data_IF_101583856163
#
_entry.id   IF_101583856163
#
_cell.length_a   1.000
_cell.length_b   1.000
_cell.length_c   1.000
_cell.angle_alpha   90.00
_cell.angle_beta   90.00
_cell.angle_gamma   90.00
#
_symmetry.space_group_name_H-M   'P 1'
#
loop_
_entity.id
_entity.type
_entity.pdbx_description
1 polymer ?
#
# COMPACT_ATOMS: atom_id res chain seq x y z
N UNK A 1 6.65 -26.35 7.69
CA UNK A 1 7.61 -25.34 8.61
C UNK A 1 8.56 -24.48 7.33
N UNK A 2 7.72 -23.55 6.51
CA UNK A 2 8.76 -22.80 5.61
C UNK A 2 9.81 -21.84 6.49
N UNK A 3 10.86 -23.03 5.75
CA UNK A 3 12.77 -22.19 6.60
C UNK A 3 12.23 -20.91 5.94
N UNK A 4 12.98 -19.63 7.04
CA UNK A 4 13.11 -18.38 6.94
C UNK A 4 14.16 -18.02 5.86
N UNK A 5 14.77 -19.31 5.30
CA UNK A 5 15.59 -18.86 3.77
C UNK A 5 14.74 -18.47 2.35
N UNK A 6 13.65 -19.24 2.28
CA UNK A 6 12.99 -18.93 1.10
C UNK A 6 12.47 -17.71 0.76
N UNK A 7 12.69 -16.61 1.20
CA UNK A 7 12.54 -14.91 1.31
C UNK A 7 14.07 -14.13 0.81
N UNK A 8 15.19 -14.93 1.70
CA UNK A 8 16.12 -14.13 0.88
C UNK A 8 17.08 -14.53 0.18
N UNK A 9 16.64 -15.57 -0.72
CA UNK A 9 17.31 -16.13 -1.87
C UNK A 9 17.15 -15.05 -3.29
N UNK A 10 16.18 -14.95 -3.42
CA UNK A 10 15.91 -13.81 -4.75
C UNK A 10 16.01 -12.42 -4.41
N UNK A 11 16.56 -11.94 -3.05
CA UNK A 11 16.50 -10.74 -2.87
C UNK A 11 17.94 -10.57 -3.32
N UNK A 12 18.88 -11.16 -3.81
CA UNK A 12 20.06 -11.26 -4.40
C UNK A 12 19.72 -10.63 -5.60
N UNK A 13 18.59 -10.95 -6.42
CA UNK A 13 18.35 -10.41 -7.63
C UNK A 13 18.15 -8.70 -7.60
N UNK A 14 19.62 -8.17 -7.96
CA UNK A 14 19.70 -6.59 -7.65
C UNK A 14 18.70 -5.75 -8.64
N UNK A 15 17.84 -5.80 -9.92
CA UNK A 15 17.35 -4.98 -10.15
C UNK A 15 15.32 -5.52 -9.49
N UNK A 16 15.46 -7.16 -8.84
CA UNK A 16 14.11 -6.95 -8.38
C UNK A 16 14.25 -6.38 -6.82
N UNK A 17 15.55 -6.70 -5.97
CA UNK A 17 15.83 -6.11 -4.33
C UNK A 17 15.60 -4.10 -5.14
N UNK A 18 15.69 -3.69 -5.95
CA UNK A 18 15.75 -2.05 -5.70
C UNK A 18 14.43 -1.51 -6.27
N UNK A 19 13.33 -2.41 -7.04
CA UNK A 19 12.45 -2.11 -7.46
C UNK A 19 11.05 -2.73 -5.81
N UNK A 20 11.70 -3.47 -4.83
CA UNK A 20 11.55 -3.35 -4.05
C UNK A 20 11.72 -2.78 -3.14
N UNK A 21 13.14 -2.01 -2.88
CA UNK A 21 13.59 -0.78 -1.86
C UNK A 21 12.37 0.42 -2.92
N UNK A 22 13.06 1.00 -3.93
CA UNK A 22 12.31 2.10 -4.51
C UNK A 22 10.36 1.84 -3.82
N UNK A 23 9.63 0.67 -4.02
CA UNK A 23 7.99 0.95 -3.98
C UNK A 23 7.63 0.37 -2.39
N UNK A 24 8.32 -0.40 -1.61
CA UNK A 24 7.77 -0.97 -0.05
C UNK A 24 9.23 -1.04 0.81
N UNK A 25 9.88 0.54 0.80
CA UNK A 25 10.41 0.41 1.44
C UNK A 25 10.32 0.19 3.25
N UNK A 26 11.49 -0.43 4.04
CA UNK A 26 10.58 -0.36 5.29
C UNK A 26 11.37 0.72 6.25
N UNK A 27 10.34 1.76 6.52
CA UNK A 27 10.58 3.56 6.96
C UNK A 27 11.38 3.35 7.85
N UNK A 28 11.35 2.71 8.90
CA UNK A 28 12.10 2.40 10.40
C UNK A 28 14.03 2.34 9.98
N UNK A 29 14.04 2.16 8.71
CA UNK A 29 15.66 1.72 8.34
C UNK A 29 16.64 2.68 7.07
N UNK A 30 17.45 2.61 7.66
CA UNK A 30 18.13 3.93 6.24
C UNK A 30 17.84 3.02 5.09
N UNK A 31 17.89 3.64 3.70
CA UNK A 31 18.05 3.18 2.39
C UNK A 31 19.49 2.29 2.27
N UNK A 32 20.44 2.48 3.68
CA UNK A 32 22.01 1.51 2.67
C UNK A 32 21.56 0.15 3.71
N UNK A 33 20.88 -0.07 4.51
CA UNK A 33 20.54 -0.92 5.57
C UNK A 33 19.78 -2.18 4.84
N UNK A 34 20.59 -2.65 4.03
CA UNK A 34 19.55 -3.77 3.40
C UNK A 34 19.29 -5.04 3.67
N UNK A 35 19.15 -5.17 4.94
CA UNK A 35 19.32 -6.05 5.90
C UNK A 35 18.04 -6.27 6.62
N UNK A 36 17.54 -4.90 6.96
CA UNK A 36 16.48 -4.44 7.78
C UNK A 36 15.26 -4.30 6.70
N UNK A 37 15.75 -3.81 5.06
CA UNK A 37 14.72 -4.20 4.29
C UNK A 37 14.43 -5.76 4.12
N UNK A 38 15.38 -6.29 4.32
CA UNK A 38 14.99 -8.10 3.61
C UNK A 38 14.08 -8.86 4.66
N UNK A 39 14.49 -8.18 6.10
CA UNK A 39 13.76 -8.78 7.10
C UNK A 39 12.31 -8.28 6.98
N UNK A 40 12.06 -6.91 6.70
CA UNK A 40 10.57 -6.67 6.76
C UNK A 40 9.87 -7.36 5.67
N UNK A 41 10.41 -7.73 4.60
CA UNK A 41 9.92 -8.33 3.51
C UNK A 41 9.67 -9.82 3.97
N UNK A 42 10.37 -10.41 4.61
CA UNK A 42 10.39 -11.49 4.91
C UNK A 42 9.46 -11.82 6.08
N UNK A 43 9.38 -10.73 6.80
CA UNK A 43 8.29 -10.94 7.90
C UNK A 43 6.83 -10.44 7.25
N UNK A 44 6.62 -9.29 6.11
CA UNK A 44 5.76 -9.50 5.87
C UNK A 44 5.11 -10.54 4.72
N UNK A 45 5.82 -11.35 3.79
CA UNK A 45 5.59 -12.63 3.51
C UNK A 45 4.96 -13.80 4.67
N UNK A 46 5.54 -14.27 5.78
CA UNK A 46 5.36 -14.67 6.83
C UNK A 46 4.56 -14.60 7.48
N UNK A 47 3.87 -13.48 7.48
CA UNK A 47 2.65 -13.16 8.61
C UNK A 47 1.18 -13.10 7.39
N UNK A 48 1.49 -12.62 6.33
CA UNK A 48 0.39 -12.44 5.06
C UNK A 48 0.74 -12.87 4.09
N UNK A 49 1.50 -12.92 3.49
CA UNK A 49 1.49 -13.86 2.18
C UNK A 49 1.68 -15.35 2.37
N UNK A 50 1.81 -15.87 3.58
CA UNK A 50 1.85 -17.55 3.56
C UNK A 50 0.56 -17.94 3.69
N UNK A 51 -0.36 -16.99 4.19
CA UNK A 51 -1.91 -17.40 3.81
C UNK A 51 -2.13 -17.49 2.29
N UNK A 52 -1.77 -17.10 1.52
CA UNK A 52 -1.71 -17.18 0.00
C UNK A 52 -1.45 -18.53 -0.30
N UNK A 53 -1.40 -18.83 -2.10
CA UNK A 53 -1.31 -20.07 -2.55
C UNK A 53 -0.02 -19.76 -3.48
N UNK A 54 0.84 -18.35 -2.93
CA UNK A 54 1.94 -17.70 -3.29
C UNK A 54 2.93 -18.11 -2.91
N UNK A 55 4.35 -19.11 -3.55
CA UNK A 55 5.57 -18.83 -2.74
C UNK A 55 6.17 -17.23 -3.27
N UNK A 56 7.33 -16.87 -1.96
CA UNK A 56 7.42 -15.62 -1.55
C UNK A 56 7.96 -14.35 -2.75
N UNK A 57 8.78 -14.96 -3.97
CA UNK A 57 8.73 -14.09 -4.85
C UNK A 57 7.96 -13.95 -6.07
N UNK A 58 6.60 -14.79 -5.69
CA UNK A 58 5.56 -14.74 -6.58
C UNK A 58 3.94 -13.55 -5.76
N UNK A 59 4.44 -13.74 -4.09
CA UNK A 59 3.83 -12.94 -3.85
C UNK A 59 4.38 -11.26 -3.65
N UNK A 60 5.53 -10.93 -3.56
CA UNK A 60 5.86 -9.43 -3.50
C UNK A 60 6.25 -9.15 -4.97
N UNK A 61 6.12 -9.74 -6.10
CA UNK A 61 5.95 -9.67 -7.35
C UNK A 61 4.59 -9.06 -7.66
N UNK A 62 3.49 -9.93 -7.07
CA UNK A 62 2.04 -9.36 -7.48
C UNK A 62 2.24 -8.30 -6.93
N UNK A 63 2.48 -8.01 -5.38
CA UNK A 63 2.42 -6.81 -4.56
C UNK A 63 2.94 -5.31 -5.21
N UNK A 64 4.02 -5.69 -6.28
CA UNK A 64 4.68 -4.60 -6.91
C UNK A 64 3.51 -4.32 -8.31
N UNK A 65 3.17 -5.79 -9.24
CA UNK A 65 2.41 -5.56 -10.04
C UNK A 65 0.96 -4.78 -9.86
N UNK A 66 0.43 -5.03 -8.87
CA UNK A 66 -0.32 -4.29 -8.50
C UNK A 66 -0.60 -2.81 -8.11
N UNK A 67 0.36 -2.36 -7.51
CA UNK A 67 1.12 -1.33 -7.25
C UNK A 67 1.24 -0.25 -8.55
N UNK A 68 1.86 -1.27 -9.19
CA UNK A 68 1.75 -0.09 -10.89
C UNK A 68 1.02 -0.35 -11.36
N UNK A 69 -0.21 -0.96 -10.97
CA UNK A 69 -1.68 -0.95 -12.38
C UNK A 69 -2.05 -0.36 -11.48
N UNK A 70 -2.35 0.08 -10.44
CA UNK A 70 -3.37 1.04 -9.28
C UNK A 70 -3.01 2.16 -9.49
N UNK A 71 -1.32 2.29 -9.08
CA UNK A 71 -0.93 3.85 -9.02
C UNK A 71 -1.75 5.11 -8.39
N UNK A 72 -2.17 4.96 -6.75
CA UNK A 72 -2.96 6.29 -6.63
C UNK A 72 -2.58 7.32 -6.57
N UNK A 73 -1.05 7.32 -6.49
CA UNK A 73 0.06 8.32 -6.27
C UNK A 73 -0.29 9.21 -7.43
N UNK A 74 -0.19 8.80 -8.94
CA UNK A 74 -0.52 9.66 -10.48
C UNK A 74 -2.31 10.04 -10.19
N UNK A 75 -2.98 8.95 -9.69
CA UNK A 75 -4.45 9.54 -9.45
C UNK A 75 -4.60 10.82 -8.80
N UNK A 76 -4.36 10.60 -7.48
CA UNK A 76 -4.59 11.93 -7.02
C UNK A 76 -3.94 13.07 -7.46
N UNK A 77 -2.61 12.73 -8.20
CA UNK A 77 -2.55 13.98 -8.86
C UNK A 77 -3.07 14.32 -10.22
N UNK A 78 -3.45 13.42 -10.76
CA UNK A 78 -4.19 13.98 -12.14
C UNK A 78 -5.45 14.68 -11.69
N UNK A 79 -6.09 14.21 -10.28
CA UNK A 79 -6.98 15.41 -9.73
C UNK A 79 -6.79 16.32 -8.79
N UNK A 80 -5.70 16.61 -9.11
CA UNK A 80 -4.73 17.97 -8.38
C UNK A 80 -4.77 17.93 -6.94
N UNK A 81 -4.63 16.55 -6.60
CA UNK A 81 -4.97 16.19 -4.85
C UNK A 81 -2.75 15.68 -4.50
N UNK A 82 -2.19 16.93 -4.26
CA UNK A 82 -0.84 16.64 -4.32
C UNK A 82 -0.50 16.76 -2.91
N UNK A 83 0.69 16.42 -2.24
CA UNK A 83 1.23 16.29 -1.13
C UNK A 83 1.19 17.41 -0.82
N UNK A 84 1.34 17.84 0.15
CA UNK A 84 1.80 19.56 1.43
C UNK A 84 0.13 20.55 1.34
N UNK A 85 -1.23 19.50 0.78
CA UNK A 85 -2.25 20.53 1.18
C UNK A 85 -3.36 19.39 1.45
N UNK A 86 -4.16 20.23 1.88
CA UNK A 86 -5.48 19.84 2.69
C UNK A 86 -6.76 19.73 1.71
N UNK A 87 -7.52 18.81 1.56
CA UNK A 87 -8.62 18.56 0.49
C UNK A 87 -9.68 17.76 1.00
N UNK A 88 -10.69 18.11 1.00
CA UNK A 88 -12.18 17.14 1.20
C UNK A 88 -11.96 16.23 1.08
N UNK A 89 -12.91 15.08 1.58
CA UNK A 89 -12.45 13.88 1.65
C UNK A 89 -13.15 13.49 0.21
N UNK A 90 -13.91 13.75 -0.93
CA UNK A 90 -14.76 13.57 -1.56
C UNK A 90 -13.58 13.62 -3.24
N UNK A 91 -12.57 14.44 -2.37
CA UNK A 91 -11.45 14.83 -3.54
C UNK A 91 -10.72 13.36 -3.88
N UNK A 92 -10.59 12.83 -2.69
CA UNK A 92 -10.00 11.20 -2.91
C UNK A 92 -10.80 10.55 -2.95
N UNK A 93 -11.94 10.35 -3.06
CA UNK A 93 -12.85 9.79 -3.21
C UNK A 93 -13.62 9.40 -5.15
N UNK A 94 -12.98 11.06 -5.32
CA UNK A 94 -13.38 11.39 -7.13
C UNK A 94 -12.32 10.40 -7.15
N UNK A 95 -10.63 10.79 -7.14
CA UNK A 95 -9.86 10.27 -7.88
C UNK A 95 -9.47 9.40 -7.85
N UNK A 96 -9.55 8.42 -6.90
CA UNK A 96 -9.63 7.05 -6.60
C UNK A 96 -10.32 6.21 -7.02
N UNK A 97 -12.31 6.74 -7.41
CA UNK A 97 -12.60 6.00 -7.91
C UNK A 97 -12.41 6.06 -9.66
N UNK A 98 -12.12 7.31 -9.97
CA UNK A 98 -12.10 7.10 -11.38
C UNK A 98 -10.80 6.21 -11.73
N UNK A 99 -9.75 5.81 -10.92
CA UNK A 99 -8.70 4.90 -11.45
C UNK A 99 -9.44 3.30 -10.95
N UNK A 100 -10.29 3.02 -9.67
CA UNK A 100 -10.42 2.05 -9.39
C UNK A 100 -11.83 1.11 -9.83
N UNK A 101 -12.57 2.13 -10.63
CA UNK A 101 -14.14 2.04 -10.34
C UNK A 101 -14.90 1.74 -9.65
N UNK A 102 -14.43 1.91 -8.22
CA UNK A 102 -15.22 1.78 -7.18
C UNK A 102 -14.85 2.95 -6.32
N UNK A 103 -15.63 3.36 -4.71
CA UNK A 103 -15.36 3.94 -3.56
C UNK A 103 -15.32 3.20 -2.91
N UNK A 104 -15.52 1.83 -2.49
CA UNK A 104 -15.61 0.86 -1.38
C UNK A 104 -13.82 0.22 -1.46
N UNK A 105 -13.32 1.84 -0.38
CA UNK A 105 -11.94 1.51 -0.27
C UNK A 105 -11.72 1.77 0.91
N UNK A 106 -11.00 2.38 2.17
CA UNK A 106 -10.95 2.46 3.25
C UNK A 106 -9.85 3.50 3.18
N UNK A 107 -9.64 4.47 3.32
CA UNK A 107 -9.24 5.73 3.96
C UNK A 107 -8.63 5.67 5.66
N UNK A 108 -7.05 5.49 6.13
CA UNK A 108 -6.88 5.81 7.72
C UNK A 108 -6.35 6.82 7.75
N UNK A 109 -6.58 7.89 8.56
CA UNK A 109 -6.17 8.86 8.83
C UNK A 109 -5.60 8.95 10.30
N UNK A 110 -4.19 9.54 10.71
CA UNK A 110 -4.39 10.20 12.00
C UNK A 110 -4.17 11.21 12.37
N UNK A 111 -4.76 11.78 13.54
CA UNK A 111 -4.77 12.74 13.90
C UNK A 111 -3.16 13.43 14.90
N UNK A 112 -2.94 14.55 14.25
CA UNK A 112 -1.52 15.49 14.68
C UNK A 112 -2.40 16.78 14.92
N UNK A 113 -2.43 17.30 16.35
CA UNK A 113 -2.54 18.67 16.82
C UNK A 113 -3.95 19.36 15.90
N UNK A 114 -4.90 18.42 16.25
CA UNK A 114 -6.25 18.43 15.29
C UNK A 114 -6.41 18.35 13.94
N UNK A 115 -5.57 18.35 12.81
CA UNK A 115 -5.33 17.80 11.74
C UNK A 115 -5.25 16.36 11.46
N UNK A 116 -6.49 15.86 10.75
CA UNK A 116 -6.50 15.03 10.01
C UNK A 116 -5.22 14.82 9.26
N UNK A 117 -4.67 13.59 8.94
CA UNK A 117 -3.62 13.07 7.93
C UNK A 117 -3.75 12.27 7.36
N UNK A 118 -4.09 11.71 6.10
CA UNK A 118 -3.99 10.99 5.13
C UNK A 118 -2.93 9.85 5.57
N UNK A 119 -3.31 8.58 6.04
CA UNK A 119 -2.15 8.11 6.43
C UNK A 119 -1.86 6.55 6.08
N UNK A 120 -3.13 5.48 5.49
CA UNK A 120 -3.12 4.74 4.43
C UNK A 120 -4.30 4.81 3.89
N UNK A 121 -4.04 4.49 2.44
CA UNK A 121 -5.23 4.19 1.63
C UNK A 121 -5.31 2.52 1.56
N UNK A 122 -6.45 1.54 1.70
CA UNK A 122 -6.06 0.01 1.73
C UNK A 122 -7.35 -0.25 0.68
N UNK A 123 -6.88 -0.72 -0.40
CA UNK A 123 -7.83 -1.52 -1.60
C UNK A 123 -7.98 -2.70 -1.70
N UNK A 124 -8.71 -3.55 -2.16
CA UNK A 124 -9.17 -4.82 -2.17
C UNK A 124 -8.59 -5.07 -3.56
N UNK A 125 -8.16 -6.67 -3.53
CA UNK A 125 -7.73 -6.66 -4.76
C UNK A 125 -8.17 -8.46 -4.90
N UNK A 126 -8.16 -8.63 -6.26
CA UNK A 126 -8.16 -10.17 -6.66
C UNK A 126 -6.98 -10.13 -6.96
N UNK A 127 -6.54 -11.27 -7.89
CA UNK A 127 -5.22 -11.47 -8.07
C UNK A 127 -4.35 -10.89 -9.02
N UNK A 128 -5.35 -10.11 -9.81
CA UNK A 128 -4.92 -8.95 -10.76
C UNK A 128 -5.20 -7.77 -10.65
N UNK A 129 -6.44 -7.36 -10.27
CA UNK A 129 -7.36 -6.13 -10.46
C UNK A 129 -8.04 -5.70 -9.11
N UNK A 130 -8.01 -4.30 -9.07
CA UNK A 130 -8.99 -4.09 -7.72
C UNK A 130 -10.12 -4.22 -7.60
N UNK A 131 -10.90 -4.66 -6.75
CA UNK A 131 -11.98 -4.90 -6.45
C UNK A 131 -12.82 -4.35 -5.24
N UNK A 132 -14.31 -3.98 -5.33
CA UNK A 132 -15.24 -3.70 -4.50
C UNK A 132 -14.67 -3.95 -2.97
N UNK A 133 -14.18 -3.33 -1.57
CA UNK A 133 -13.84 -4.30 -0.18
C UNK A 133 -15.52 -4.68 0.08
N UNK A 134 -15.38 -5.50 0.42
CA UNK A 134 -16.41 -5.73 1.56
C UNK A 134 -16.59 -5.15 3.02
N UNK A 135 -17.94 -4.87 2.59
CA UNK A 135 -18.84 -3.94 3.66
C UNK A 135 -18.35 -4.18 5.35
N UNK A 136 -18.40 -5.35 5.50
CA UNK A 136 -18.57 -6.05 6.76
C UNK A 136 -16.94 -6.07 8.06
N UNK A 137 -15.87 -6.09 6.92
CA UNK A 137 -14.93 -6.22 7.74
C UNK A 137 -14.01 -4.34 7.29
N UNK A 138 -13.96 -4.20 6.63
CA UNK A 138 -12.83 -3.05 5.80
C UNK A 138 -13.39 -2.03 5.71
N UNK A 139 -14.62 -1.44 6.15
CA UNK A 139 -15.14 -0.02 6.09
C UNK A 139 -14.44 -0.08 7.48
N UNK A 140 -14.24 -0.54 8.87
CA UNK A 140 -14.24 -0.51 9.80
C UNK A 140 -12.59 0.13 10.14
N UNK A 141 -11.97 -0.02 8.96
CA UNK A 141 -10.30 0.61 9.03
C UNK A 141 -10.70 2.37 8.58
N UNK A 142 -11.88 2.85 7.85
CA UNK A 142 -11.89 3.75 7.44
C UNK A 142 -12.27 4.43 8.78
N UNK A 143 -11.21 5.88 9.25
CA UNK A 143 -11.49 6.71 9.82
C UNK A 143 -11.49 8.09 9.98
N UNK A 144 -10.90 8.62 8.40
CA UNK A 144 -10.80 9.84 7.86
C UNK A 144 -11.87 10.65 8.14
N UNK A 145 -13.26 10.46 8.24
CA UNK A 145 -14.62 11.35 8.25
C UNK A 145 -14.54 11.70 6.97
N UNK A 146 -15.63 12.80 7.21
CA UNK A 146 -15.75 13.56 5.72
C UNK A 146 -15.06 15.22 5.43
N UNK A 147 -14.46 15.26 6.64
CA UNK A 147 -13.62 17.17 6.27
C UNK A 147 -12.63 17.34 5.46
N UNK A 148 -11.39 18.25 5.54
CA UNK A 148 -10.37 18.43 5.35
C UNK A 148 -9.61 17.08 5.75
N UNK A 149 -8.80 16.52 4.64
CA UNK A 149 -7.70 15.57 4.62
C UNK A 149 -6.47 16.14 4.13
N UNK A 150 -5.56 16.42 5.41
CA UNK A 150 -4.02 16.45 5.17
C UNK A 150 -3.68 15.54 4.09
N UNK A 151 -3.05 15.73 3.01
CA UNK A 151 -1.99 14.97 1.94
C UNK A 151 -0.36 15.25 2.35
N UNK A 152 0.13 14.70 2.91
CA UNK A 152 1.53 14.71 3.47
C UNK A 152 2.65 14.04 2.58
#
# INVERSE_FOLDING_TARGET
MVSYCACTEFMRDEPFYRRMLSNWPNLQAGLADRDAHIQFWSYEFKVHGSCSNYVPKIYLRKALDLKDKIDIFQALKAHRVVAGAAYQRSAFETAIKNRIGTTAFAMSCINKNGTKILYEITICTDAANAIPCSQRNHMSKDNCGKGNIKFE
#
